data_IF_020294423013
#
_entry.id   IF_020294423013
#
_cell.length_a   1.000
_cell.length_b   1.000
_cell.length_c   1.000
_cell.angle_alpha   90.00
_cell.angle_beta   90.00
_cell.angle_gamma   90.00
#
_symmetry.space_group_name_H-M   'P 1'
#
loop_
_entity.id
_entity.type
_entity.pdbx_description
1 polymer ?
#
# COMPACT_ATOMS: atom_id res chain seq x y z
N UNK A 1 6.85 -70.10 -41.95
CA UNK A 1 6.67 -71.06 -41.40
C UNK A 1 6.89 -70.15 -39.55
N UNK A 2 6.26 -70.70 -38.46
CA UNK A 2 6.80 -70.20 -36.97
C UNK A 2 8.47 -71.03 -37.12
N UNK A 3 9.21 -70.87 -36.31
CA UNK A 3 9.16 -71.03 -35.08
C UNK A 3 10.42 -69.60 -34.47
N UNK A 4 10.13 -68.75 -33.27
CA UNK A 4 9.90 -68.72 -31.99
C UNK A 4 11.23 -69.13 -31.12
N UNK A 5 11.86 -68.19 -30.37
CA UNK A 5 12.19 -68.47 -29.15
C UNK A 5 13.57 -67.57 -28.34
N UNK A 6 13.60 -66.95 -27.70
CA UNK A 6 13.10 -66.79 -26.15
C UNK A 6 14.08 -65.78 -25.24
N UNK A 7 14.08 -65.43 -24.17
CA UNK A 7 14.81 -64.99 -22.83
C UNK A 7 15.34 -63.47 -23.32
N UNK A 8 15.80 -62.99 -22.37
CA UNK A 8 15.95 -62.37 -20.69
C UNK A 8 16.39 -60.97 -20.48
N UNK A 9 15.88 -60.36 -19.47
CA UNK A 9 14.61 -60.28 -18.27
C UNK A 9 15.14 -59.35 -17.18
N UNK A 10 14.45 -58.45 -17.45
CA UNK A 10 14.60 -57.18 -16.14
C UNK A 10 13.20 -56.29 -16.28
N UNK A 11 12.21 -56.32 -15.73
CA UNK A 11 11.61 -55.87 -14.04
C UNK A 11 11.30 -54.42 -13.86
N UNK A 12 10.85 -53.50 -14.00
CA UNK A 12 10.89 -52.86 -12.57
C UNK A 12 8.98 -52.34 -13.09
N UNK A 13 8.27 -52.91 -12.22
CA UNK A 13 6.56 -52.69 -12.45
C UNK A 13 6.70 -51.24 -10.77
N UNK A 14 5.92 -50.25 -11.68
CA UNK A 14 5.72 -49.47 -10.63
C UNK A 14 4.58 -49.27 -10.10
N UNK A 15 4.58 -50.33 -9.01
CA UNK A 15 2.97 -49.85 -8.06
C UNK A 15 2.77 -48.55 -7.20
N UNK A 16 1.62 -48.05 -7.30
CA UNK A 16 1.35 -47.09 -6.61
C UNK A 16 1.32 -47.59 -4.95
N UNK A 17 1.67 -46.88 -4.06
CA UNK A 17 2.26 -47.04 -2.48
C UNK A 17 1.46 -45.36 -2.23
N UNK A 18 0.61 -45.35 -1.33
CA UNK A 18 0.45 -44.16 -0.98
C UNK A 18 0.87 -43.72 0.98
N UNK A 19 0.72 -42.65 0.86
CA UNK A 19 1.20 -42.04 2.68
C UNK A 19 2.45 -42.26 2.98
N UNK A 20 3.31 -41.11 3.48
CA UNK A 20 2.89 -40.25 4.10
C UNK A 20 3.91 -38.83 4.37
N UNK A 21 3.55 -37.78 4.45
CA UNK A 21 4.11 -36.21 5.33
C UNK A 21 5.44 -36.93 4.88
N UNK A 22 6.03 -35.66 4.27
CA UNK A 22 7.02 -34.47 4.33
C UNK A 22 7.22 -33.29 4.02
N UNK A 23 6.95 -32.22 4.91
CA UNK A 23 6.30 -30.81 4.45
C UNK A 23 7.65 -30.47 4.11
N UNK A 24 7.66 -29.80 2.94
CA UNK A 24 8.61 -28.62 2.23
C UNK A 24 7.95 -27.14 1.76
N UNK A 25 8.73 -26.11 2.47
CA UNK A 25 7.58 -25.31 2.25
C UNK A 25 8.03 -24.81 1.00
N UNK A 26 7.21 -24.27 0.51
CA UNK A 26 6.92 -23.78 -1.21
C UNK A 26 7.80 -22.48 -0.81
N UNK A 27 9.36 -21.74 -1.35
CA UNK A 27 10.10 -20.84 -1.53
C UNK A 27 9.19 -19.37 -1.45
N UNK A 28 8.96 -18.52 -0.61
CA UNK A 28 8.74 -16.95 -0.75
C UNK A 28 9.65 -16.65 -1.65
N UNK A 29 9.29 -16.54 -3.05
CA UNK A 29 9.55 -15.45 -3.96
C UNK A 29 9.40 -14.33 -3.48
N UNK A 30 9.65 -13.57 -2.53
CA UNK A 30 9.22 -12.03 -2.31
C UNK A 30 10.23 -10.82 -3.11
N UNK A 31 9.72 -10.38 -3.76
CA UNK A 31 10.76 -9.95 -4.60
C UNK A 31 10.82 -8.53 -3.21
N UNK A 32 12.39 -8.41 -3.65
CA UNK A 32 12.63 -7.26 -2.78
C UNK A 32 12.43 -6.04 -2.60
N UNK A 33 11.41 -5.70 -1.67
CA UNK A 33 11.04 -4.33 -0.92
C UNK A 33 12.19 -3.67 -0.89
N UNK A 34 12.95 -2.62 -1.86
CA UNK A 34 14.02 -2.00 -1.10
C UNK A 34 13.69 -0.89 0.08
N UNK A 35 14.29 -1.07 1.15
CA UNK A 35 14.25 -0.08 2.03
C UNK A 35 15.13 0.81 1.70
N UNK A 36 14.44 1.76 1.54
CA UNK A 36 15.59 3.33 1.88
C UNK A 36 15.31 4.00 3.28
N UNK A 37 16.65 4.09 3.47
CA UNK A 37 16.72 5.05 4.96
C UNK A 37 16.32 5.92 5.11
N UNK A 38 15.04 6.51 5.90
CA UNK A 38 14.83 7.69 6.11
C UNK A 38 15.70 8.74 6.71
N UNK A 39 15.15 10.07 6.35
CA UNK A 39 15.78 11.11 7.19
C UNK A 39 14.67 12.05 7.61
N UNK A 40 14.18 12.46 8.65
CA UNK A 40 13.00 12.59 9.59
C UNK A 40 12.96 14.06 9.51
N UNK A 41 12.25 14.81 8.87
CA UNK A 41 12.22 16.31 8.91
C UNK A 41 10.87 16.30 9.78
N UNK A 42 11.46 17.00 10.99
CA UNK A 42 10.53 17.62 12.12
C UNK A 42 10.02 18.80 12.29
N UNK A 43 9.07 19.03 12.62
CA UNK A 43 8.35 20.37 12.99
C UNK A 43 7.56 20.62 14.37
N UNK A 44 7.15 21.44 14.91
CA UNK A 44 6.43 21.51 15.69
C UNK A 44 5.51 22.62 15.42
N UNK A 45 4.03 22.46 16.04
CA UNK A 45 3.13 23.46 15.60
C UNK A 45 2.63 23.24 16.95
N UNK A 46 1.88 24.67 18.09
CA UNK A 46 1.41 25.26 18.91
C UNK A 46 -0.18 24.82 19.07
N UNK A 47 -0.97 23.91 18.94
CA UNK A 47 -2.24 23.92 19.29
C UNK A 47 -2.66 24.77 20.33
N UNK A 48 -3.84 25.93 19.83
CA UNK A 48 -3.95 26.68 21.40
C UNK A 48 -5.48 26.18 22.05
N UNK A 49 -6.38 25.20 21.40
CA UNK A 49 -7.31 24.68 22.07
C UNK A 49 -8.09 23.36 21.14
N UNK A 50 -8.52 22.13 22.07
CA UNK A 50 -8.58 20.64 22.09
C UNK A 50 -9.88 20.90 21.17
N UNK A 51 -10.76 22.23 20.68
CA UNK A 51 -11.64 22.44 20.29
C UNK A 51 -11.62 22.91 18.65
N UNK A 52 -10.42 22.86 18.57
CA UNK A 52 -10.17 22.61 16.95
C UNK A 52 -10.00 21.51 16.03
N UNK A 53 -9.26 20.73 17.32
CA UNK A 53 -8.74 19.60 17.12
C UNK A 53 -10.23 18.60 17.04
N UNK A 54 -11.38 18.40 17.56
CA UNK A 54 -12.53 17.88 17.92
C UNK A 54 -13.49 18.51 16.59
N UNK A 55 -13.50 19.12 15.72
CA UNK A 55 -14.60 19.68 15.20
C UNK A 55 -15.17 18.39 13.57
N UNK A 56 -14.26 17.64 13.10
CA UNK A 56 -14.53 16.36 12.57
C UNK A 56 -14.75 15.06 13.65
N UNK A 57 -15.61 15.60 14.71
CA UNK A 57 -15.50 14.20 15.39
C UNK A 57 -17.07 14.36 16.10
N UNK A 58 -18.12 14.48 15.78
CA UNK A 58 -19.41 14.12 16.35
C UNK A 58 -19.63 13.71 17.46
N UNK A 59 -19.18 13.87 18.37
CA UNK A 59 -19.35 13.15 20.09
C UNK A 59 -19.84 14.14 20.81
N UNK A 60 -21.03 13.85 21.03
CA UNK A 60 -22.28 14.90 21.48
C UNK A 60 -21.72 14.49 22.84
N UNK A 61 -21.67 15.62 23.86
CA UNK A 61 -22.13 15.70 25.86
C UNK A 61 -20.74 15.01 26.63
N UNK A 62 -19.26 15.41 26.38
CA UNK A 62 -18.70 15.32 27.55
C UNK A 62 -18.49 16.38 28.11
N UNK A 63 -18.80 16.56 29.63
CA UNK A 63 -18.70 17.87 30.46
C UNK A 63 -17.09 17.88 30.70
N UNK A 64 -16.12 18.42 30.27
CA UNK A 64 -14.64 18.32 30.71
C UNK A 64 -13.94 19.33 31.84
N UNK A 65 -13.97 18.90 32.72
CA UNK A 65 -13.14 19.79 33.91
C UNK A 65 -11.71 20.46 33.47
N UNK A 66 -11.49 21.23 33.18
CA UNK A 66 -10.14 21.60 32.83
C UNK A 66 -9.18 20.96 33.11
N UNK A 67 -9.09 21.01 32.07
CA UNK A 67 -7.37 20.42 30.98
C UNK A 67 -6.59 21.64 30.32
N UNK A 68 -6.08 22.76 30.99
CA UNK A 68 -5.54 23.69 30.23
C UNK A 68 -4.00 23.30 29.63
N UNK A 69 -4.08 22.19 29.40
CA UNK A 69 -3.02 21.39 28.54
C UNK A 69 -2.60 21.56 27.05
N UNK A 70 -1.80 23.10 26.90
CA UNK A 70 -1.34 22.85 25.28
C UNK A 70 -0.88 21.54 24.96
N UNK A 71 -1.44 20.74 24.23
CA UNK A 71 -0.79 19.35 23.50
C UNK A 71 0.32 20.03 22.43
N UNK A 72 0.63 19.91 22.71
CA UNK A 72 2.24 19.98 21.49
C UNK A 72 2.30 19.13 20.42
N UNK A 73 1.30 19.39 19.39
CA UNK A 73 1.55 18.36 18.06
C UNK A 73 3.40 18.31 17.12
N UNK A 74 3.95 17.49 17.48
CA UNK A 74 4.91 17.01 16.67
C UNK A 74 4.83 16.39 14.69
N UNK A 75 5.06 17.48 14.10
CA UNK A 75 4.67 16.78 12.91
C UNK A 75 5.73 16.15 12.75
N UNK A 76 5.85 15.28 11.97
CA UNK A 76 7.12 14.43 11.48
C UNK A 76 6.18 13.50 10.16
N UNK A 77 7.75 14.08 8.74
CA UNK A 77 7.53 13.73 7.69
C UNK A 77 8.15 12.53 7.51
N UNK A 78 7.84 11.26 7.10
CA UNK A 78 8.72 9.58 6.73
C UNK A 78 8.42 9.44 5.06
N UNK A 79 9.19 8.72 4.45
CA UNK A 79 9.38 8.51 2.80
C UNK A 79 9.38 6.82 3.20
N UNK A 80 9.26 6.53 1.65
CA UNK A 80 8.82 5.27 1.65
C UNK A 80 7.67 4.41 1.98
N UNK A 81 7.85 3.08 2.05
CA UNK A 81 6.67 2.53 2.40
C UNK A 81 7.26 1.03 3.22
N UNK A 82 6.28 0.29 4.39
CA UNK A 82 7.12 -1.05 4.39
C UNK A 82 6.21 -2.11 4.29
N UNK A 83 4.91 -1.61 3.49
CA UNK A 83 4.86 -3.05 3.09
C UNK A 83 3.79 -2.39 1.51
N UNK A 84 3.78 -3.15 0.15
CA UNK A 84 3.50 -2.83 -0.66
C UNK A 84 2.56 -4.20 -1.39
N UNK A 85 1.08 -4.14 -1.90
CA UNK A 85 0.68 -5.31 -2.51
C UNK A 85 -0.20 -4.87 -3.88
N UNK A 86 -0.99 -5.71 -4.41
CA UNK A 86 -1.50 -4.91 -5.79
C UNK A 86 -2.93 -4.66 -5.15
N UNK A 87 -3.43 -3.57 -4.95
CA UNK A 87 -5.35 -3.46 -5.59
C UNK A 87 -5.61 -4.22 -6.63
N UNK A 88 -4.59 -3.82 -7.77
CA UNK A 88 -4.90 -4.30 -8.91
C UNK A 88 -3.97 -4.93 -10.05
N UNK A 89 -3.67 -5.73 -10.54
CA UNK A 89 -3.01 -5.96 -10.66
C UNK A 89 -3.21 -6.62 -12.48
N UNK A 90 -2.05 -5.79 -13.80
CA UNK A 90 -2.46 -6.13 -14.91
C UNK A 90 -3.43 -5.96 -15.41
N UNK A 91 -4.37 -5.12 -14.75
CA UNK A 91 -5.91 -4.83 -15.32
C UNK A 91 -6.70 -3.75 -16.16
N UNK A 92 -7.43 -3.89 -17.37
CA UNK A 92 -7.58 -3.22 -18.18
C UNK A 92 -8.53 -2.17 -17.27
N UNK A 93 -8.12 -0.63 -17.60
CA UNK A 93 -8.97 0.31 -17.03
C UNK A 93 -8.77 1.57 -18.37
N UNK A 94 -9.84 2.34 -18.01
CA UNK A 94 -10.06 3.25 -18.74
C UNK A 94 -10.48 4.81 -18.24
N UNK A 95 -9.82 5.73 -18.03
CA UNK A 95 -9.51 6.96 -17.02
C UNK A 95 -10.57 8.15 -17.44
N UNK A 96 -11.33 8.60 -16.68
CA UNK A 96 -12.30 9.63 -17.46
C UNK A 96 -11.30 11.01 -16.99
N UNK A 97 -12.17 12.20 -17.75
CA UNK A 97 -11.00 13.23 -17.98
C UNK A 97 -10.49 13.84 -17.47
N UNK A 98 -11.20 13.77 -16.05
CA UNK A 98 -9.99 14.79 -14.85
C UNK A 98 -8.80 13.65 -14.64
N UNK A 99 -9.09 12.52 -14.29
CA UNK A 99 -8.11 11.49 -13.60
C UNK A 99 -6.77 11.41 -14.79
N UNK A 100 -7.53 11.37 -16.14
CA UNK A 100 -6.67 10.76 -17.19
C UNK A 100 -5.69 12.07 -17.38
N UNK A 101 -6.08 13.14 -17.23
CA UNK A 101 -5.63 14.34 -17.15
C UNK A 101 -4.34 14.77 -16.20
N UNK A 102 -4.37 13.76 -14.39
CA UNK A 102 -3.79 13.68 -13.58
C UNK A 102 -2.57 12.84 -13.79
N UNK A 103 -2.94 11.45 -14.28
CA UNK A 103 -2.11 10.42 -15.00
C UNK A 103 -1.45 10.59 -15.85
N UNK A 104 -1.67 11.58 -16.88
CA UNK A 104 -1.13 12.26 -17.95
C UNK A 104 -0.98 10.93 -19.31
N UNK A 105 -2.32 10.70 -19.32
CA UNK A 105 -2.95 9.38 -20.23
C UNK A 105 -3.87 10.68 -21.31
N UNK A 106 -4.19 9.36 -22.43
CA UNK A 106 -5.87 10.24 -23.08
C UNK A 106 -7.09 9.58 -22.48
N UNK A 107 -8.01 10.45 -22.36
CA UNK A 107 -9.46 9.71 -21.58
C UNK A 107 -9.88 9.46 -22.46
N UNK A 108 -10.57 8.15 -21.78
CA UNK A 108 -11.56 6.78 -21.88
C UNK A 108 -11.31 5.87 -23.24
N UNK A 109 -9.47 6.30 -22.97
CA UNK A 109 -8.52 4.98 -23.82
C UNK A 109 -8.67 3.84 -22.22
N UNK A 110 -8.54 2.74 -23.45
CA UNK A 110 -7.82 1.38 -22.57
C UNK A 110 -6.77 1.48 -22.38
N UNK A 111 -6.07 1.10 -21.00
CA UNK A 111 -5.00 0.86 -20.50
C UNK A 111 -4.57 -0.54 -19.55
N UNK A 112 -3.49 -1.11 -19.86
CA UNK A 112 -2.90 -2.04 -18.79
C UNK A 112 -2.26 -1.31 -18.04
N UNK A 113 -2.26 -1.82 -16.53
CA UNK A 113 -2.28 -0.67 -15.29
C UNK A 113 -2.47 -1.94 -14.06
N UNK A 114 -1.25 -1.61 -13.20
CA UNK A 114 -0.87 -1.97 -11.72
C UNK A 114 -1.52 -0.49 -11.03
N UNK A 115 -2.63 -1.13 -9.88
CA UNK A 115 -3.15 -0.16 -8.90
C UNK A 115 -2.32 -0.73 -7.63
N UNK A 116 -1.32 -0.08 -6.96
CA UNK A 116 -0.61 -0.42 -5.81
C UNK A 116 -1.22 0.35 -4.51
N UNK A 117 -1.31 -0.80 -3.35
CA UNK A 117 -1.68 -0.34 -2.29
C UNK A 117 -0.57 -0.28 -1.64
N UNK A 118 -0.14 0.85 -0.66
CA UNK A 118 1.37 1.09 -0.02
C UNK A 118 0.65 1.33 1.17
N UNK A 119 1.79 0.60 2.06
CA UNK A 119 1.49 0.75 3.56
C UNK A 119 2.48 1.35 4.41
N UNK A 120 2.26 2.40 5.43
CA UNK A 120 3.52 2.84 6.10
C UNK A 120 3.04 2.25 7.93
N UNK A 121 3.71 2.11 8.56
CA UNK A 121 3.52 1.64 10.19
C UNK A 121 4.63 2.27 10.83
N UNK A 122 3.81 3.19 11.79
CA UNK A 122 4.80 4.05 12.86
C UNK A 122 4.13 3.02 13.78
N UNK A 123 5.40 2.69 14.80
CA UNK A 123 5.30 2.28 16.32
C UNK A 123 5.08 3.55 17.06
N UNK A 124 3.61 3.30 17.77
CA UNK A 124 3.67 4.86 18.73
C UNK A 124 3.74 3.99 20.16
N UNK A 125 5.39 4.88 20.74
CA UNK A 125 5.47 3.86 22.12
C UNK A 125 4.64 4.11 23.69
N UNK A 126 4.07 5.68 23.07
CA UNK A 126 3.01 6.83 24.46
C UNK A 126 2.02 7.92 24.07
N UNK A 127 2.11 7.51 22.65
CA UNK A 127 1.37 8.47 22.10
C UNK A 127 0.11 8.63 20.82
N UNK A 128 -0.76 9.53 21.40
CA UNK A 128 -2.01 9.43 19.88
C UNK A 128 -1.44 9.82 18.66
N UNK A 129 -1.55 9.03 17.45
CA UNK A 129 -1.20 9.87 16.12
C UNK A 129 -2.58 10.52 15.16
N UNK A 130 -2.20 11.58 14.54
CA UNK A 130 -3.20 12.41 14.26
C UNK A 130 -2.45 12.32 12.90
N UNK A 131 -3.47 12.09 11.67
CA UNK A 131 -3.83 12.20 10.41
C UNK A 131 -3.64 13.44 10.30
N UNK A 132 -2.99 13.73 8.85
CA UNK A 132 -2.89 15.44 8.53
C UNK A 132 -2.89 15.61 7.25
N UNK A 133 -2.36 16.57 6.31
CA UNK A 133 -2.54 16.35 5.02
C UNK A 133 -1.53 16.32 4.26
N UNK A 134 -1.43 15.18 3.57
CA UNK A 134 0.13 14.57 2.84
C UNK A 134 -0.26 14.94 1.07
N UNK A 135 0.27 16.01 0.93
CA UNK A 135 -0.01 16.11 -0.59
C UNK A 135 1.32 15.98 -1.41
N UNK A 136 2.35 15.16 -0.80
CA UNK A 136 3.36 14.32 -1.40
C UNK A 136 2.90 12.51 -1.20
N UNK A 137 1.53 12.49 -1.42
CA UNK A 137 1.42 10.72 -0.82
C UNK A 137 0.27 10.63 -2.09
N UNK A 138 -0.16 9.46 -2.08
CA UNK A 138 -0.57 8.85 -3.19
C UNK A 138 -1.77 9.59 -3.20
N UNK A 139 -2.77 8.54 -3.76
CA UNK A 139 -4.03 8.38 -4.00
C UNK A 139 -5.05 8.20 -2.52
N UNK A 140 -5.96 8.93 -1.51
CA UNK A 140 -6.65 8.37 -0.45
C UNK A 140 -7.65 7.52 -0.74
N UNK A 141 -7.47 6.20 -0.66
CA UNK A 141 -8.02 4.90 -0.94
C UNK A 141 -9.15 5.20 -1.07
N UNK A 142 -10.21 5.92 0.44
CA UNK A 142 -11.37 6.14 0.93
C UNK A 142 -11.97 7.36 -0.09
N UNK A 143 -11.39 8.65 -0.61
CA UNK A 143 -10.96 9.57 -1.33
C UNK A 143 -12.12 9.44 -2.28
N UNK A 144 -12.57 10.95 -2.46
CA UNK A 144 -13.33 11.03 -3.93
C UNK A 144 -12.69 11.65 -4.75
N UNK A 145 -12.82 12.10 -5.82
CA UNK A 145 -12.76 13.38 -6.97
C UNK A 145 -10.81 13.31 -7.23
N UNK A 146 -10.58 11.79 -6.91
CA UNK A 146 -9.00 11.77 -6.61
C UNK A 146 -8.24 12.90 -5.70
N UNK A 147 -8.81 12.88 -4.61
CA UNK A 147 -7.84 13.13 -3.84
C UNK A 147 -6.73 12.29 -3.11
N UNK A 148 -5.23 13.20 -3.12
CA UNK A 148 -4.34 13.39 -2.34
C UNK A 148 -4.53 13.07 -1.13
N UNK A 149 -3.41 11.62 -0.87
CA UNK A 149 -3.75 11.63 1.14
C UNK A 149 -3.41 9.72 0.83
N UNK A 150 -3.77 9.65 2.23
CA UNK A 150 -3.81 8.42 3.31
C UNK A 150 -4.79 7.94 4.16
N UNK A 151 -5.17 7.07 4.10
CA UNK A 151 -6.29 6.78 5.29
C UNK A 151 -5.25 5.91 6.09
N UNK A 152 -5.90 6.69 7.66
CA UNK A 152 -5.27 5.93 8.83
C UNK A 152 -6.14 5.02 9.89
N UNK A 153 -5.85 3.97 10.66
CA UNK A 153 -6.15 3.76 11.22
C UNK A 153 -5.15 2.58 12.30
N UNK A 154 -5.84 2.79 13.72
CA UNK A 154 -4.41 2.23 14.60
C UNK A 154 -5.09 1.06 14.74
N UNK A 155 -3.35 -0.35 14.62
CA UNK A 155 -3.51 -1.46 14.72
C UNK A 155 -2.61 -2.16 15.49
N UNK A 156 -2.98 -2.77 16.40
CA UNK A 156 -1.88 -3.45 17.71
C UNK A 156 -0.86 -2.54 18.09
N UNK A 157 -1.34 -1.28 18.57
CA UNK A 157 -0.59 -0.18 19.19
C UNK A 157 0.40 0.56 17.85
N UNK A 158 0.36 0.27 16.27
CA UNK A 158 0.91 0.79 15.20
C UNK A 158 -0.30 1.95 14.75
N UNK A 159 0.33 3.23 14.52
CA UNK A 159 -0.41 3.79 13.48
C UNK A 159 0.00 3.40 11.92
N UNK A 160 -0.94 2.94 11.72
CA UNK A 160 -1.10 2.06 9.83
C UNK A 160 -1.45 3.43 8.93
N UNK A 161 -0.84 3.72 8.20
CA UNK A 161 -1.40 4.70 7.06
C UNK A 161 -1.03 4.08 5.80
N UNK A 162 -2.07 4.34 4.87
CA UNK A 162 -2.23 3.69 3.23
C UNK A 162 -2.61 4.74 2.44
N UNK A 163 -2.08 4.05 1.06
CA UNK A 163 -2.32 4.91 0.11
C UNK A 163 -2.69 4.49 -1.06
N UNK A 164 -2.94 4.84 -2.23
CA UNK A 164 -2.72 4.05 -3.68
C UNK A 164 -1.94 5.05 -5.01
N UNK A 165 -0.98 4.09 -5.47
CA UNK A 165 -0.37 4.77 -6.85
C UNK A 165 -0.83 3.87 -8.01
N UNK A 166 -1.31 4.28 -8.92
CA UNK A 166 -1.41 3.72 -10.54
C UNK A 166 0.47 3.90 -11.27
N UNK A 167 0.58 2.78 -11.75
CA UNK A 167 1.44 2.45 -12.76
C UNK A 167 0.57 2.13 -14.28
N UNK A 168 0.41 3.21 -15.19
CA UNK A 168 0.19 2.86 -16.53
C UNK A 168 1.33 1.71 -17.66
N UNK A 169 0.83 0.69 -17.47
CA UNK A 169 2.22 0.02 -18.23
C UNK A 169 1.94 0.17 -19.62
N UNK A 170 1.31 -0.15 -20.21
CA UNK A 170 0.67 -0.66 -21.86
C UNK A 170 -0.07 0.66 -22.08
N UNK A 171 -0.41 0.54 -23.43
CA UNK A 171 -1.81 1.17 -23.90
C UNK A 171 -1.97 -0.30 -24.37
N UNK A 172 -3.14 -0.26 -25.82
CA UNK A 172 -3.50 -1.39 -26.02
C UNK A 172 -3.03 -2.07 -27.57
N UNK A 173 -2.11 -0.87 -28.14
CA UNK A 173 -1.51 -1.35 -29.16
C UNK A 173 -0.23 -2.01 -28.53
N UNK A 174 -0.10 -2.57 -27.44
CA UNK A 174 1.48 -2.83 -26.95
C UNK A 174 2.22 -1.88 -26.59
N UNK A 175 2.26 -0.62 -26.93
CA UNK A 175 3.60 0.45 -26.41
C UNK A 175 3.69 0.21 -24.84
N UNK A 176 4.86 0.21 -24.19
CA UNK A 176 5.21 0.68 -22.87
C UNK A 176 4.82 1.85 -22.97
N UNK A 177 4.17 2.31 -21.60
CA UNK A 177 4.36 3.90 -21.36
C UNK A 177 4.95 4.03 -19.52
N UNK A 178 4.75 2.97 -18.79
CA UNK A 178 5.71 3.20 -17.57
C UNK A 178 5.13 4.67 -16.63
N UNK A 179 4.31 5.25 -17.17
CA UNK A 179 3.43 6.70 -16.25
C UNK A 179 3.08 6.30 -14.47
N UNK A 180 3.68 6.65 -14.23
CA UNK A 180 3.48 6.85 -12.33
C UNK A 180 2.29 7.81 -11.85
N UNK A 181 1.59 8.01 -11.55
CA UNK A 181 0.50 8.12 -10.72
C UNK A 181 0.18 8.51 -9.45
N UNK A 182 -0.31 9.40 -8.19
CA UNK A 182 0.24 10.71 -8.74
C UNK A 182 1.91 10.78 -8.68
N UNK A 183 2.18 9.50 -8.06
CA UNK A 183 3.68 9.76 -7.62
C UNK A 183 4.39 8.03 -7.68
N UNK A 184 5.48 8.10 -8.07
CA UNK A 184 5.79 6.81 -8.19
C UNK A 184 6.47 6.37 -6.35
N UNK A 185 6.00 4.96 -6.37
CA UNK A 185 5.87 4.56 -5.19
C UNK A 185 7.39 4.56 -4.18
N UNK A 186 8.65 4.85 -4.92
CA UNK A 186 9.79 5.26 -3.71
C UNK A 186 9.16 7.02 -3.68
N UNK A 187 8.62 7.60 -4.25
CA UNK A 187 8.58 9.04 -3.98
C UNK A 187 7.39 9.60 -2.85
N UNK A 188 6.92 8.42 -1.99
CA UNK A 188 6.27 8.47 -1.71
C UNK A 188 6.44 9.74 -0.28
N UNK A 189 5.97 10.71 0.34
CA UNK A 189 6.13 11.01 1.61
C UNK A 189 4.71 11.15 2.70
N UNK A 190 4.76 10.81 3.55
CA UNK A 190 3.74 10.77 4.52
C UNK A 190 3.98 12.54 6.24
N UNK A 191 2.82 12.40 5.83
CA UNK A 191 2.95 13.87 6.63
C UNK A 191 1.75 13.01 7.88
N UNK A 192 2.19 12.98 9.49
CA UNK A 192 1.11 13.04 10.58
C UNK A 192 1.71 13.80 11.66
N UNK A 193 1.12 13.73 12.64
CA UNK A 193 1.29 14.69 14.39
C UNK A 193 1.03 13.18 15.42
N UNK A 194 2.72 13.71 16.10
CA UNK A 194 2.06 13.10 17.07
C UNK A 194 1.93 13.75 18.40
N UNK A 195 1.71 12.97 19.78
CA UNK A 195 1.59 13.85 20.46
C UNK A 195 2.48 13.55 21.39
#
# INVERSE_FOLDING_TARGET
>A
MKHILFISYAICTFTLAACSNEIIPSDKQGDNAQLYWMEEDTSVIFVNSIEDLCKDLTISNYENPFLSTKANVIIQTVKGYDELSYKYKDSKMSFGANLAAIIGVDPYVVYIVDEYLLTKRISMSDGYAIPLESPKCGFLPTGKNNELGYSATVINGNFEMTTITINVKYNTSGQTLNIWSPRQNSQIEWIYGSL
#
